data_IF_014222399097
#
_entry.id   IF_014222399097
#
_cell.length_a   1.000
_cell.length_b   1.000
_cell.length_c   1.000
_cell.angle_alpha   90.00
_cell.angle_beta   90.00
_cell.angle_gamma   90.00
#
_symmetry.space_group_name_H-M   'P 1'
#
loop_
_entity.id
_entity.type
_entity.pdbx_description
1 polymer ?
#
# COMPACT_ATOMS: atom_id res chain seq x y z
N UNK A 1 2.68 19.90 14.07
CA UNK A 1 2.50 18.87 12.49
C UNK A 1 3.05 18.23 12.75
N UNK A 2 2.37 16.89 13.01
CA UNK A 2 3.07 15.22 12.73
C UNK A 2 3.65 14.88 11.24
N UNK A 3 5.10 14.10 12.00
CA UNK A 3 5.51 13.73 10.84
C UNK A 3 5.52 12.50 10.55
N UNK A 4 5.17 12.08 9.19
CA UNK A 4 4.73 11.04 8.55
C UNK A 4 5.49 10.51 7.45
N UNK A 5 5.98 9.12 7.83
CA UNK A 5 6.42 8.35 6.31
C UNK A 5 5.65 7.23 5.70
N UNK A 6 5.46 6.94 4.54
CA UNK A 6 4.67 6.17 4.11
C UNK A 6 5.78 5.27 3.34
N UNK A 7 5.54 3.87 3.31
CA UNK A 7 6.32 2.80 3.03
C UNK A 7 5.94 2.52 2.04
N UNK A 8 5.44 2.37 0.91
CA UNK A 8 4.50 1.55 -0.09
C UNK A 8 4.27 1.88 -1.45
N UNK A 9 3.26 1.31 -2.16
CA UNK A 9 3.11 0.74 -3.67
C UNK A 9 2.97 2.43 -4.01
N UNK A 10 2.94 2.58 -5.18
CA UNK A 10 1.96 3.71 -6.12
C UNK A 10 1.97 2.92 -7.76
N UNK A 11 0.41 2.98 -7.70
CA UNK A 11 -0.11 2.46 -9.02
C UNK A 11 -0.68 3.14 -10.07
N UNK A 12 -0.36 3.11 -11.17
CA UNK A 12 -1.63 3.36 -12.62
C UNK A 12 -3.03 3.05 -12.25
N UNK A 13 -4.11 3.08 -11.79
CA UNK A 13 -5.19 2.42 -11.99
C UNK A 13 -5.80 2.39 -13.24
N UNK A 14 -5.94 1.18 -13.98
CA UNK A 14 -7.22 1.24 -15.41
C UNK A 14 -8.30 0.99 -15.14
N UNK A 15 -9.18 1.44 -15.31
CA UNK A 15 -10.19 0.77 -14.69
C UNK A 15 -11.02 0.76 -16.07
N UNK A 16 -11.54 -0.12 -16.67
CA UNK A 16 -12.43 -0.73 -17.84
C UNK A 16 -14.00 -1.02 -17.32
N UNK A 17 -14.48 0.16 -17.79
CA UNK A 17 -15.71 -0.31 -17.21
C UNK A 17 -16.56 -0.59 -18.53
N UNK A 18 -17.42 -1.97 -18.16
CA UNK A 18 -18.02 -2.57 -18.50
C UNK A 18 -19.79 -3.42 -18.21
N UNK A 19 -20.63 -3.44 -19.25
CA UNK A 19 -21.55 -3.99 -18.96
C UNK A 19 -22.06 -5.09 -17.53
N UNK A 20 -20.98 -6.49 -17.94
CA UNK A 20 -20.69 -7.62 -17.33
C UNK A 20 -19.30 -7.78 -17.57
N UNK A 21 -19.09 -8.93 -16.39
CA UNK A 21 -17.53 -9.40 -16.73
C UNK A 21 -17.64 -10.43 -18.54
N UNK A 22 -16.54 -10.55 -19.18
CA UNK A 22 -16.34 -11.71 -20.18
C UNK A 22 -16.21 -12.78 -19.43
N UNK A 23 -17.16 -13.96 -20.25
CA UNK A 23 -16.82 -15.35 -20.18
C UNK A 23 -15.30 -15.68 -20.77
N UNK A 24 -14.64 -17.02 -20.02
CA UNK A 24 -13.57 -17.32 -20.73
C UNK A 24 -13.63 -17.54 -22.42
N UNK A 25 -13.01 -16.91 -23.26
CA UNK A 25 -13.18 -17.03 -24.97
C UNK A 25 -14.15 -15.82 -25.15
N UNK A 26 -14.68 -15.07 -24.57
CA UNK A 26 -15.48 -13.48 -25.17
C UNK A 26 -14.91 -12.68 -25.12
N UNK A 27 -15.30 -11.85 -26.38
CA UNK A 27 -15.04 -10.29 -26.48
C UNK A 27 -16.06 -9.64 -26.12
N UNK A 28 -15.41 -8.63 -24.92
CA UNK A 28 -16.59 -7.87 -24.93
C UNK A 28 -15.81 -5.90 -25.57
N UNK A 29 -16.75 -5.34 -24.98
CA UNK A 29 -16.71 -3.80 -25.42
C UNK A 29 -16.43 -3.04 -24.65
N UNK A 30 -15.47 -2.12 -23.78
CA UNK A 30 -15.67 -1.22 -22.60
C UNK A 30 -16.66 -0.40 -22.69
N UNK A 31 -17.29 0.14 -22.16
CA UNK A 31 -18.17 1.60 -22.36
C UNK A 31 -17.65 2.76 -22.07
N UNK A 32 -16.47 2.82 -21.33
CA UNK A 32 -15.54 3.62 -20.84
C UNK A 32 -14.35 3.05 -20.17
N UNK A 33 -13.59 3.89 -20.43
CA UNK A 33 -11.76 3.45 -20.08
C UNK A 33 -11.10 4.95 -18.95
N UNK A 34 -11.10 4.95 -17.72
CA UNK A 34 -10.43 6.08 -16.43
C UNK A 34 -9.13 5.17 -15.94
N UNK A 35 -8.64 6.28 -16.43
CA UNK A 35 -7.18 6.23 -15.41
C UNK A 35 -6.73 7.22 -14.32
N UNK A 36 -5.82 6.62 -12.87
CA UNK A 36 -6.63 7.68 -11.79
C UNK A 36 -4.56 7.02 -10.96
N UNK A 37 -4.05 7.60 -10.67
CA UNK A 37 -3.33 6.88 -9.53
C UNK A 37 -3.50 7.07 -8.90
N UNK A 38 -3.07 5.35 -8.40
CA UNK A 38 -3.33 4.95 -7.25
C UNK A 38 -1.96 4.41 -6.17
N UNK A 39 -2.59 2.75 -5.80
CA UNK A 39 -1.52 2.43 -5.01
C UNK A 39 -1.67 2.53 -3.55
N UNK A 40 -1.75 1.07 -2.55
CA UNK A 40 -2.00 1.96 -1.38
C UNK A 40 -1.24 2.64 -0.43
N UNK A 41 0.23 2.61 -0.68
CA UNK A 41 0.93 3.17 -0.36
C UNK A 41 0.47 4.98 -0.50
N UNK A 42 0.54 5.37 -2.16
CA UNK A 42 0.33 6.54 -2.13
C UNK A 42 -0.89 7.09 -1.96
N UNK A 43 -1.88 6.36 -1.93
CA UNK A 43 -3.26 7.05 -1.31
C UNK A 43 -3.52 7.27 0.11
N UNK A 44 -2.87 6.41 1.44
CA UNK A 44 -1.91 6.88 2.24
C UNK A 44 -1.33 7.74 2.51
N UNK A 45 -0.32 7.98 1.72
CA UNK A 45 0.47 9.32 2.20
C UNK A 45 -0.25 10.58 1.90
N UNK A 46 -1.20 10.45 0.70
CA UNK A 46 -1.88 11.69 0.16
C UNK A 46 -3.24 11.91 0.74
N UNK A 47 -3.68 11.06 1.94
CA UNK A 47 -4.29 10.74 2.87
C UNK A 47 -3.98 11.64 4.37
N UNK A 48 -2.48 11.24 4.46
CA UNK A 48 -2.07 12.13 5.57
C UNK A 48 -1.43 13.41 5.36
N UNK A 49 -1.30 13.63 4.16
CA UNK A 49 -1.24 14.94 3.77
C UNK A 49 -1.67 15.95 3.65
N UNK A 50 -3.33 15.59 2.72
CA UNK A 50 -4.25 15.90 3.17
C UNK A 50 -5.38 16.17 4.37
N UNK A 51 -4.71 15.54 5.62
CA UNK A 51 -4.74 15.28 7.47
C UNK A 51 -3.98 16.32 7.91
N UNK A 52 -3.35 17.07 7.36
CA UNK A 52 -2.23 18.35 7.80
C UNK A 52 -1.09 17.68 8.29
N UNK A 53 -0.74 16.72 7.80
CA UNK A 53 0.33 15.97 8.05
C UNK A 53 1.56 16.39 7.67
N UNK A 54 2.94 16.83 8.02
CA UNK A 54 4.11 16.89 7.06
C UNK A 54 4.59 14.93 6.46
N UNK A 55 4.14 14.81 5.08
CA UNK A 55 4.37 13.74 4.86
C UNK A 55 5.31 13.40 3.66
N UNK A 56 6.35 12.50 4.16
CA UNK A 56 6.92 11.58 3.09
C UNK A 56 6.81 10.32 2.68
N UNK A 57 7.10 10.31 1.18
CA UNK A 57 6.89 8.84 0.75
C UNK A 57 8.03 7.95 0.36
N UNK A 58 8.51 7.04 0.49
CA UNK A 58 9.71 5.58 0.11
C UNK A 58 8.74 4.94 -0.72
N UNK A 59 9.44 5.03 -1.90
CA UNK A 59 8.83 4.36 -2.95
C UNK A 59 9.70 3.87 -4.44
N UNK A 60 9.39 3.15 -4.89
CA UNK A 60 9.93 3.18 -6.26
C UNK A 60 9.22 3.03 -7.13
N UNK A 61 9.52 3.99 -8.60
CA UNK A 61 8.40 4.19 -9.64
C UNK A 61 9.28 3.68 -10.95
N UNK A 62 9.00 3.19 -12.32
CA UNK A 62 9.51 3.04 -13.38
C UNK A 62 10.21 4.30 -13.92
N UNK A 63 11.50 3.74 -15.15
CA UNK A 63 11.25 5.12 -15.16
C UNK A 63 10.63 5.49 -16.86
N UNK A 64 9.72 5.50 -16.70
CA UNK A 64 8.69 6.02 -17.74
C UNK A 64 7.35 7.10 -17.58
N UNK A 65 6.68 7.33 -18.05
CA UNK A 65 5.77 8.55 -17.78
C UNK A 65 4.93 7.97 -16.98
N UNK A 66 4.56 7.11 -16.67
CA UNK A 66 3.51 6.75 -15.49
C UNK A 66 4.23 6.72 -14.09
N UNK A 67 5.40 6.68 -14.03
CA UNK A 67 5.89 7.17 -12.87
C UNK A 67 6.53 8.37 -12.74
N UNK A 68 6.81 9.14 -13.65
CA UNK A 68 6.51 10.61 -13.82
C UNK A 68 5.35 11.42 -13.59
N UNK A 69 4.18 10.98 -13.87
CA UNK A 69 2.75 10.90 -13.59
C UNK A 69 2.44 10.55 -12.12
N UNK A 70 2.43 9.59 -11.31
CA UNK A 70 2.34 9.26 -9.93
C UNK A 70 3.47 10.28 -9.29
N UNK A 71 4.60 10.46 -9.46
CA UNK A 71 5.76 11.52 -8.78
C UNK A 71 4.86 12.72 -8.82
N UNK A 72 4.49 13.11 -9.83
CA UNK A 72 4.17 14.63 -10.20
C UNK A 72 2.45 14.45 -9.13
N UNK A 73 1.51 13.88 -9.16
CA UNK A 73 0.05 13.86 -8.76
C UNK A 73 0.48 13.41 -6.74
N UNK A 74 1.72 13.29 -6.51
CA UNK A 74 1.94 12.93 -5.21
C UNK A 74 2.47 14.42 -4.35
N UNK A 75 2.65 15.14 -5.27
CA UNK A 75 3.71 16.11 -5.64
C UNK A 75 2.54 17.75 -5.14
N UNK A 76 1.41 17.39 -6.10
CA UNK A 76 0.61 18.33 -6.15
C UNK A 76 -0.47 18.45 -4.81
N UNK A 77 -0.56 16.92 -4.12
CA UNK A 77 -1.25 16.72 -3.31
C UNK A 77 -0.12 17.34 -1.72
N UNK A 78 1.03 17.72 -1.97
CA UNK A 78 1.60 17.85 -0.80
C UNK A 78 2.25 17.26 -0.12
N UNK A 79 2.87 15.99 -1.04
CA UNK A 79 3.72 14.79 -0.43
C UNK A 79 4.54 15.05 -0.69
N UNK A 80 5.85 15.03 -0.06
CA UNK A 80 7.66 15.17 -0.11
C UNK A 80 8.31 13.75 -1.07
N UNK A 81 8.17 13.63 -2.28
CA UNK A 81 8.57 12.43 -2.73
C UNK A 81 10.72 12.41 -2.85
N UNK A 82 11.00 13.01 -2.25
CA UNK A 82 12.48 12.88 -2.13
C UNK A 82 13.07 11.83 -2.49
N UNK A 83 12.23 10.72 -1.46
CA UNK A 83 13.13 9.27 -1.38
C UNK A 83 11.81 8.44 -2.28
N UNK A 84 11.23 9.12 -3.33
CA UNK A 84 10.95 8.20 -4.51
C UNK A 84 12.08 8.03 -5.46
N UNK A 85 12.15 6.83 -5.54
CA UNK A 85 13.43 6.50 -6.33
C UNK A 85 12.75 5.88 -8.01
N UNK A 86 13.51 6.23 -9.10
CA UNK A 86 12.96 5.69 -10.57
C UNK A 86 14.27 4.18 -10.38
N UNK A 87 13.33 2.91 -11.20
CA UNK A 87 14.25 2.26 -11.63
C UNK A 87 14.45 2.08 -12.81
N UNK A 88 15.46 2.29 -13.58
CA UNK A 88 15.67 1.79 -15.05
C UNK A 88 15.18 0.13 -15.31
N UNK A 89 14.52 0.20 -16.36
CA UNK A 89 14.31 -1.60 -17.00
C UNK A 89 13.30 -1.81 -15.93
N UNK A 90 12.62 -1.43 -15.50
CA UNK A 90 11.27 -1.58 -14.55
C UNK A 90 10.06 -1.04 -14.91
N UNK A 91 9.23 -1.16 -15.08
CA UNK A 91 7.75 -0.50 -15.23
C UNK A 91 7.22 0.20 -13.88
N UNK A 92 6.46 0.91 -13.80
CA UNK A 92 5.76 1.83 -12.79
C UNK A 92 4.33 0.80 -12.56
N UNK A 93 4.09 0.67 -10.91
CA UNK A 93 3.44 -0.40 -10.87
C UNK A 93 1.64 -0.02 -11.47
N UNK A 94 1.02 -0.76 -11.69
CA UNK A 94 -0.30 -0.89 -12.48
C UNK A 94 -1.24 -1.79 -11.61
N UNK A 95 -2.60 -1.27 -11.54
CA UNK A 95 -3.93 -2.15 -11.35
C UNK A 95 -5.04 -1.76 -13.07
N UNK A 96 -5.02 -2.89 -12.81
CA UNK A 96 -6.12 -3.45 -14.19
C UNK A 96 -7.30 -3.58 -13.67
N UNK A 97 -8.65 -3.06 -13.66
CA UNK A 97 -9.71 -3.09 -12.80
C UNK A 97 -10.74 -2.97 -13.85
N UNK A 98 -11.63 -4.50 -14.54
CA UNK A 98 -12.97 -4.00 -14.86
C UNK A 98 -14.13 -3.83 -13.73
N UNK A 99 -14.71 -3.01 -14.00
CA UNK A 99 -16.36 -2.70 -13.21
C UNK A 99 -17.59 -2.85 -14.06
N UNK A 100 -18.12 -3.22 -13.55
CA UNK A 100 -19.58 -3.67 -13.91
C UNK A 100 -20.38 -3.08 -13.87
N UNK A 101 -21.74 -3.10 -14.48
CA UNK A 101 -22.97 -1.94 -14.00
C UNK A 101 -23.67 -2.60 -12.57
N UNK A 102 -23.15 -3.43 -12.26
CA UNK A 102 -23.54 -4.15 -10.69
C UNK A 102 -22.54 -3.73 -9.54
N UNK A 103 -21.37 -2.93 -9.86
CA UNK A 103 -20.62 -2.59 -8.88
C UNK A 103 -19.43 -3.51 -8.48
N UNK A 104 -19.78 -4.32 -9.14
CA UNK A 104 -18.96 -5.67 -8.83
C UNK A 104 -17.13 -5.64 -9.61
N UNK A 105 -16.21 -5.46 -9.27
CA UNK A 105 -15.14 -5.86 -9.90
C UNK A 105 -13.74 -6.84 -9.57
N UNK A 106 -13.14 -7.01 -10.89
CA UNK A 106 -12.02 -7.36 -10.54
C UNK A 106 -10.77 -7.04 -10.91
N UNK A 107 -9.87 -7.31 -10.25
CA UNK A 107 -8.33 -6.49 -10.19
C UNK A 107 -7.32 -7.51 -10.52
N UNK A 108 -6.60 -6.85 -11.50
CA UNK A 108 -5.37 -7.19 -11.50
C UNK A 108 -4.24 -6.46 -11.46
N UNK A 109 -3.06 -6.76 -10.64
CA UNK A 109 -1.77 -5.64 -10.24
C UNK A 109 -0.87 -6.60 -10.45
N UNK A 110 -0.25 -5.88 -11.66
CA UNK A 110 1.40 -6.02 -11.83
C UNK A 110 2.39 -4.79 -11.03
N UNK A 111 2.79 -5.45 -9.97
CA UNK A 111 3.77 -4.69 -8.93
C UNK A 111 4.66 -4.00 -9.69
N UNK A 112 5.11 -4.06 -10.75
CA UNK A 112 6.40 -3.49 -11.23
C UNK A 112 7.56 -2.80 -10.16
N UNK A 113 7.96 -2.03 -10.49
CA UNK A 113 8.86 -1.27 -9.95
C UNK A 113 8.21 -1.25 -7.96
N UNK A 114 7.03 -0.86 -7.77
CA UNK A 114 6.52 -1.40 -6.10
C UNK A 114 7.73 -2.62 -5.48
N UNK A 115 7.89 -3.46 -5.90
CA UNK A 115 8.54 -5.05 -5.74
C UNK A 115 10.41 -4.78 -5.68
N UNK A 116 11.15 -3.64 -6.74
CA UNK A 116 12.49 -3.27 -6.85
C UNK A 116 12.77 -2.06 -5.30
N UNK A 117 11.90 -1.74 -4.77
CA UNK A 117 12.35 -1.65 -3.28
C UNK A 117 12.86 -2.24 -2.42
N UNK A 118 14.28 -1.91 -1.94
CA UNK A 118 15.04 -2.53 -1.49
C UNK A 118 15.43 -1.61 0.52
N UNK A 119 16.36 -2.52 0.66
CA UNK A 119 16.54 -1.92 2.11
C UNK A 119 17.75 -1.15 2.26
N UNK A 120 18.50 -0.89 1.30
CA UNK A 120 19.14 0.11 0.58
C UNK A 120 18.50 1.59 0.21
N UNK A 121 17.61 1.71 0.05
CA UNK A 121 16.44 2.77 -0.11
C UNK A 121 16.21 3.56 1.15
N UNK A 122 15.93 2.74 2.29
CA UNK A 122 15.74 2.61 3.42
C UNK A 122 16.85 3.52 4.25
N UNK A 123 18.30 3.02 4.10
CA UNK A 123 19.88 3.33 4.64
C UNK A 123 19.41 4.73 3.72
N UNK A 124 19.36 5.02 2.89
CA UNK A 124 19.29 6.51 2.00
C UNK A 124 18.38 7.38 2.64
N UNK A 125 17.13 7.02 3.46
CA UNK A 125 16.22 7.69 4.05
C UNK A 125 16.44 7.43 5.54
N UNK A 126 17.30 6.90 6.50
CA UNK A 126 17.63 6.27 7.56
C UNK A 126 16.85 7.57 8.51
N UNK A 127 17.55 9.08 8.07
CA UNK A 127 17.28 10.22 9.25
C UNK A 127 16.21 10.37 9.19
N UNK A 128 15.15 9.76 7.96
CA UNK A 128 13.92 10.71 8.03
C UNK A 128 13.65 9.50 9.07
N UNK A 129 13.51 8.16 8.67
CA UNK A 129 12.75 7.16 9.53
C UNK A 129 13.44 7.69 10.86
N UNK A 130 14.35 7.86 11.19
CA UNK A 130 14.78 7.65 12.93
C UNK A 130 13.99 9.32 13.07
N UNK A 131 14.31 10.34 12.46
CA UNK A 131 13.49 11.75 13.42
C UNK A 131 11.96 11.37 12.89
N UNK A 132 11.34 11.04 12.84
CA UNK A 132 9.81 11.01 12.13
C UNK A 132 8.72 10.77 13.52
N UNK A 133 7.96 11.23 13.58
CA UNK A 133 6.52 10.66 14.88
C UNK A 133 6.36 9.26 14.32
N UNK A 134 6.14 8.85 12.72
CA UNK A 134 4.59 7.47 12.60
C UNK A 134 5.91 6.86 11.24
N UNK A 135 5.69 5.46 11.29
CA UNK A 135 5.73 5.32 9.90
C UNK A 135 4.58 4.38 9.45
N UNK A 136 4.00 4.27 8.56
CA UNK A 136 3.12 3.18 7.61
C UNK A 136 3.29 2.25 6.69
N UNK A 137 2.94 1.64 6.33
CA UNK A 137 3.21 0.40 5.78
C UNK A 137 2.19 -0.52 5.18
N UNK A 138 2.22 -1.13 4.33
CA UNK A 138 1.23 -2.36 3.40
C UNK A 138 2.73 -3.22 2.88
N UNK A 139 1.50 -4.41 2.23
CA UNK A 139 2.01 -5.66 2.03
C UNK A 139 2.05 -5.50 -0.13
N UNK A 140 1.77 -4.39 -0.45
CA UNK A 140 2.40 -4.19 -2.07
C UNK A 140 3.64 -3.54 -2.63
N UNK A 141 4.47 -3.90 -1.20
CA UNK A 141 6.19 -3.53 -1.24
C UNK A 141 6.87 -5.17 -0.99
N UNK A 142 8.17 -5.04 -0.60
CA UNK A 142 9.06 -6.42 -0.19
C UNK A 142 8.60 -6.25 1.40
N UNK A 143 8.13 -7.64 1.94
CA UNK A 143 7.83 -7.48 3.30
C UNK A 143 9.30 -7.10 3.82
N UNK A 144 10.39 -8.16 3.46
CA UNK A 144 11.46 -7.45 4.30
C UNK A 144 11.86 -6.46 4.22
N UNK A 145 11.75 -5.47 3.65
CA UNK A 145 11.77 -4.15 3.45
C UNK A 145 11.00 -3.54 4.64
N UNK A 146 9.63 -4.02 4.63
CA UNK A 146 8.79 -3.14 5.75
C UNK A 146 9.05 -3.32 7.22
N UNK A 147 9.84 -4.89 7.35
CA UNK A 147 10.16 -5.37 8.27
C UNK A 147 11.32 -4.54 8.55
N UNK A 148 12.03 -4.33 7.94
CA UNK A 148 13.85 -3.69 8.12
C UNK A 148 13.22 -2.44 8.87
N UNK A 149 12.45 -1.31 8.11
CA UNK A 149 11.92 -0.32 8.33
C UNK A 149 11.06 0.34 9.44
N UNK A 150 10.56 -1.01 9.92
CA UNK A 150 9.87 -1.00 11.40
C UNK A 150 10.90 -1.56 12.34
N UNK A 151 11.61 -2.50 12.17
CA UNK A 151 12.80 -2.47 13.08
C UNK A 151 13.64 -1.33 13.34
N UNK A 152 14.19 -0.35 12.29
CA UNK A 152 14.42 0.67 12.42
C UNK A 152 14.13 1.67 13.06
N UNK A 153 12.71 2.52 12.92
CA UNK A 153 11.92 2.82 13.53
C UNK A 153 11.52 2.60 15.04
N UNK A 154 11.25 1.18 15.45
CA UNK A 154 11.14 0.78 16.77
C UNK A 154 12.62 1.57 17.24
N UNK A 155 13.75 0.95 17.35
CA UNK A 155 14.69 1.47 17.91
C UNK A 155 15.16 3.24 17.94
N UNK A 156 14.46 3.62 16.98
CA UNK A 156 14.16 5.26 17.01
C UNK A 156 13.06 5.61 18.41
N UNK A 157 12.55 4.89 18.46
CA UNK A 157 10.90 5.07 19.52
C UNK A 157 9.89 5.57 18.58
N UNK A 158 9.85 5.31 17.39
CA UNK A 158 8.58 5.97 16.42
C UNK A 158 7.53 4.99 16.68
N UNK A 159 6.50 5.32 16.19
CA UNK A 159 5.35 4.66 15.93
C UNK A 159 5.18 3.92 14.52
N UNK A 160 5.08 2.27 14.90
CA UNK A 160 4.86 1.26 13.68
C UNK A 160 3.48 1.19 13.36
N UNK A 161 2.79 1.48 12.37
CA UNK A 161 1.49 1.07 11.48
C UNK A 161 1.59 0.53 10.39
N UNK A 162 0.96 -1.08 10.72
CA UNK A 162 0.87 -1.86 9.85
C UNK A 162 -0.52 -1.82 9.20
N UNK A 163 -1.08 -1.51 7.83
CA UNK A 163 -2.26 -1.86 6.69
C UNK A 163 -1.28 -3.05 6.01
N UNK A 164 -2.19 -4.39 6.84
CA UNK A 164 -2.50 -5.92 6.41
C UNK A 164 -2.75 -6.22 4.83
N UNK A 165 -2.69 -5.12 3.84
CA UNK A 165 -3.58 -5.22 2.98
C UNK A 165 -2.15 -5.19 1.60
N UNK A 166 -2.85 -6.29 0.59
CA UNK A 166 -3.54 -7.25 0.18
C UNK A 166 -3.46 -8.34 1.37
N UNK A 167 -4.52 -9.34 1.56
CA UNK A 167 -4.47 -10.30 2.75
C UNK A 167 -3.84 -11.17 2.24
N UNK A 168 -2.58 -11.74 3.25
CA UNK A 168 -1.65 -12.92 3.43
C UNK A 168 -1.92 -13.61 4.26
N UNK A 169 -1.82 -15.03 4.04
CA UNK A 169 -2.15 -16.07 4.84
C UNK A 169 -1.50 -16.13 6.55
N UNK A 170 -0.46 -15.70 6.71
CA UNK A 170 0.64 -15.55 7.61
C UNK A 170 1.77 -14.28 7.61
N UNK A 171 1.60 -13.10 8.63
CA UNK A 171 2.18 -12.02 8.86
C UNK A 171 3.37 -12.41 9.56
N UNK A 172 4.94 -12.37 9.06
CA UNK A 172 6.06 -12.69 10.16
C UNK A 172 6.25 -11.89 10.94
N UNK A 173 6.11 -13.25 12.18
CA UNK A 173 6.44 -13.04 13.21
C UNK A 173 7.51 -11.39 13.81
N UNK A 174 8.26 -11.29 13.23
CA UNK A 174 9.00 -10.28 13.26
C UNK A 174 9.07 -9.21 12.99
N UNK A 175 7.95 -9.27 11.59
CA UNK A 175 7.22 -7.37 11.35
C UNK A 175 5.85 -7.64 12.48
N UNK A 176 5.31 -8.40 12.87
CA UNK A 176 4.59 -8.03 13.81
C UNK A 176 5.21 -7.63 15.02
N UNK A 177 6.55 -8.23 15.71
CA UNK A 177 7.27 -7.89 16.97
C UNK A 177 8.02 -5.98 16.93
N UNK A 178 7.63 -5.48 15.28
CA UNK A 178 8.06 -4.44 15.49
C UNK A 178 6.70 -3.26 14.68
N UNK A 179 5.72 -4.12 14.99
CA UNK A 179 4.26 -2.82 15.07
C UNK A 179 3.65 -2.59 15.90
N UNK A 180 3.26 -1.45 15.67
CA UNK A 180 2.22 -0.81 17.29
C UNK A 180 1.43 -0.97 17.32
N UNK A 181 0.53 -0.77 15.66
CA UNK A 181 -0.79 -0.87 15.15
C UNK A 181 -0.79 -1.52 13.86
N UNK A 182 -1.90 -2.04 14.28
CA UNK A 182 -2.42 -2.92 12.84
C UNK A 182 -3.80 -2.52 12.33
N UNK A 183 -4.06 -2.32 11.26
CA UNK A 183 -5.52 -1.77 10.75
C UNK A 183 -6.00 -3.10 9.73
N UNK A 184 -6.71 -3.90 9.51
CA UNK A 184 -6.99 -4.77 8.74
C UNK A 184 -8.58 -4.16 8.34
N UNK A 185 -8.83 -5.06 7.69
CA UNK A 185 -10.22 -4.43 7.37
C UNK A 185 -10.80 -6.19 7.75
N UNK A 186 -12.02 -6.36 7.71
CA UNK A 186 -13.09 -7.68 8.02
C UNK A 186 -12.49 -8.90 7.18
N UNK A 187 -12.11 -8.70 6.25
CA UNK A 187 -11.32 -9.85 5.21
C UNK A 187 -9.74 -10.26 5.40
N UNK A 188 -9.01 -9.21 5.57
CA UNK A 188 -7.56 -9.01 5.97
C UNK A 188 -7.67 -9.89 7.71
N UNK A 189 -8.50 -9.12 8.46
CA UNK A 189 -8.60 -9.90 9.92
C UNK A 189 -9.17 -11.12 9.83
N UNK A 190 -9.66 -11.14 9.05
CA UNK A 190 -10.64 -12.91 9.09
C UNK A 190 -9.75 -13.53 8.51
N UNK A 191 -8.64 -13.38 7.42
CA UNK A 191 -7.95 -14.35 7.11
C UNK A 191 -6.11 -14.15 7.90
N UNK A 192 -6.08 -13.44 8.77
CA UNK A 192 -4.63 -13.53 9.75
C UNK A 192 -4.90 -14.06 10.35
N UNK A 193 -6.22 -14.18 11.34
CA UNK A 193 -6.87 -14.95 12.85
C UNK A 193 -7.49 -16.20 12.09
N UNK A 194 -7.63 -16.74 11.00
CA UNK A 194 -8.59 -18.02 10.39
C UNK A 194 -9.83 -18.08 11.36
N UNK A 195 -10.55 -16.60 11.71
CA UNK A 195 -11.93 -16.57 12.01
C UNK A 195 -12.85 -15.67 11.31
N UNK A 196 -13.77 -16.19 10.69
CA UNK A 196 -14.27 -15.23 9.83
C UNK A 196 -15.34 -13.94 10.80
N UNK A 197 -15.47 -13.39 10.13
CA UNK A 197 -15.94 -11.96 10.94
C UNK A 197 -17.73 -12.00 10.18
N UNK A 198 -18.74 -12.80 10.49
CA UNK A 198 -20.16 -12.27 10.73
C UNK A 198 -21.32 -11.50 10.91
N UNK A 199 -20.67 -10.64 12.26
CA UNK A 199 -21.34 -10.38 13.32
C UNK A 199 -20.43 -10.30 14.14
N UNK A 200 -21.24 -8.78 15.42
CA UNK A 200 -20.45 -7.97 16.30
C UNK A 200 -19.67 -9.62 17.09
N UNK A 201 -20.59 -10.60 17.60
CA UNK A 201 -19.52 -11.72 17.94
C UNK A 201 -18.18 -12.29 17.63
N UNK A 202 -18.37 -12.67 16.68
CA UNK A 202 -17.34 -13.17 15.89
C UNK A 202 -16.45 -11.78 15.30
N UNK A 203 -16.90 -10.50 15.52
CA UNK A 203 -15.70 -9.14 14.94
C UNK A 203 -15.08 -9.50 16.86
N UNK A 204 -15.52 -9.37 17.86
CA UNK A 204 -14.57 -9.08 19.24
C UNK A 204 -14.08 -10.43 19.25
N UNK A 205 -14.40 -11.60 19.18
CA UNK A 205 -13.54 -12.74 18.90
C UNK A 205 -11.93 -12.92 17.95
N UNK A 206 -12.59 -12.02 17.18
CA UNK A 206 -11.53 -12.05 15.99
C UNK A 206 -10.46 -10.73 16.32
N UNK A 207 -11.18 -9.68 17.65
CA UNK A 207 -10.07 -8.58 17.64
C UNK A 207 -9.11 -9.02 18.98
N UNK A 208 -9.78 -9.84 19.93
CA UNK A 208 -8.95 -10.32 20.62
C UNK A 208 -8.09 -11.59 20.25
N UNK A 209 -7.88 -12.19 18.96
CA UNK A 209 -7.10 -13.03 18.59
C UNK A 209 -6.47 -12.13 18.01
N UNK A 210 -6.21 -10.82 17.27
CA UNK A 210 -5.25 -9.78 16.84
C UNK A 210 -4.60 -9.69 17.84
N UNK A 211 -5.15 -9.08 18.92
CA UNK A 211 -4.35 -8.86 20.02
C UNK A 211 -2.98 -9.53 20.72
N UNK A 212 -3.63 -10.62 20.28
CA UNK A 212 -2.14 -11.96 20.81
C UNK A 212 -1.10 -12.49 19.98
N UNK A 213 -1.32 -11.77 18.79
CA UNK A 213 -0.03 -12.02 17.61
C UNK A 213 0.96 -10.95 17.93
#
# INVERSE_FOLDING_TARGET
MKKIVVIGSSNVDTTLHVKDFPKPGETINATDVTTAGGGKGANQAIAAAKSGAETYFINRVGEDSDGGYITHQLKSYGVDTTYVQTTMGAKTGHAYITLNEAGQNDIIIDHGANYELTVEDLKAASDLINNWDCIIAQFETPIDVTTSAFKMAKKAGKVTILNPAPAIDKIPADLLKYTDIIMPNETESAKITGIPIKDNSTLATNDEKLHLL
#
